data_IF_150350902365
#
_entry.id   IF_150350902365
#
_cell.length_a   1.000
_cell.length_b   1.000
_cell.length_c   1.000
_cell.angle_alpha   90.00
_cell.angle_beta   90.00
_cell.angle_gamma   90.00
#
_symmetry.space_group_name_H-M   'P 1'
#
loop_
_entity.id
_entity.type
_entity.pdbx_description
1 polymer ?
#
# COMPACT_ATOMS: atom_id res chain seq x y z
N UNK A 1 11.96 -1.86 0.41
CA UNK A 1 11.66 -1.39 -0.54
C UNK A 1 10.59 -0.47 -1.13
N UNK A 2 10.80 0.44 -1.96
CA UNK A 2 9.87 1.64 -1.84
C UNK A 2 9.23 1.44 -3.49
N UNK A 3 7.93 1.66 -3.71
CA UNK A 3 7.25 1.83 -4.45
C UNK A 3 6.65 2.87 -4.89
N UNK A 4 6.09 3.75 -6.02
CA UNK A 4 5.03 4.76 -6.56
C UNK A 4 5.04 4.15 -7.71
N UNK A 5 2.77 4.14 -7.76
CA UNK A 5 2.33 3.50 -8.60
C UNK A 5 2.11 5.08 -10.07
N UNK A 6 2.10 5.10 -11.12
CA UNK A 6 1.54 5.95 -11.97
C UNK A 6 0.00 6.34 -11.54
N UNK A 7 -1.04 5.03 -11.66
CA UNK A 7 -2.07 4.98 -10.85
C UNK A 7 -2.81 5.71 -9.94
N UNK A 8 -2.12 5.42 -8.36
CA UNK A 8 -2.36 5.98 -7.23
C UNK A 8 -1.08 7.32 -7.71
N UNK A 9 -1.36 8.81 -7.91
CA UNK A 9 -0.81 9.63 -7.11
C UNK A 9 -0.81 10.25 -6.30
N UNK A 10 0.48 10.68 -5.76
CA UNK A 10 0.04 10.83 -3.85
C UNK A 10 0.44 10.10 -3.19
N UNK A 11 0.33 8.59 -3.68
CA UNK A 11 1.10 7.11 -3.02
C UNK A 11 2.27 6.56 -2.97
N UNK A 12 2.46 6.03 -1.83
CA UNK A 12 4.00 5.98 -1.89
C UNK A 12 3.84 4.35 -0.89
N UNK A 13 4.38 3.38 -1.11
CA UNK A 13 4.12 2.13 -0.92
C UNK A 13 5.79 1.01 -0.36
N UNK A 14 5.63 0.66 0.53
CA UNK A 14 7.21 0.40 1.25
C UNK A 14 6.45 -1.29 1.82
N UNK A 15 7.72 -1.72 1.30
CA UNK A 15 7.77 -3.57 2.10
C UNK A 15 9.01 -3.76 3.20
N UNK A 16 8.48 -4.73 3.53
CA UNK A 16 9.90 -4.95 4.46
C UNK A 16 9.66 -6.17 4.95
N UNK A 17 10.85 -6.90 5.62
CA UNK A 17 10.60 -8.25 6.13
C UNK A 17 10.77 -7.95 7.98
N UNK A 18 9.87 -8.51 8.08
CA UNK A 18 9.26 -8.29 10.07
C UNK A 18 9.89 -9.38 10.74
N UNK A 19 10.07 -10.49 10.04
CA UNK A 19 10.43 -11.90 10.74
C UNK A 19 10.92 -12.58 9.33
N UNK A 20 12.09 -13.65 9.90
CA UNK A 20 11.88 -14.44 8.47
C UNK A 20 10.68 -15.25 7.91
N UNK A 21 10.64 -14.99 6.44
CA UNK A 21 9.71 -15.08 5.66
C UNK A 21 8.56 -14.31 5.68
N UNK A 22 8.25 -13.29 6.56
CA UNK A 22 7.04 -12.65 7.09
C UNK A 22 7.44 -11.32 6.75
N UNK A 23 6.50 -10.67 6.10
CA UNK A 23 7.07 -9.35 5.04
C UNK A 23 5.81 -8.24 5.63
N UNK A 24 5.82 -6.71 5.42
CA UNK A 24 4.66 -5.60 5.77
C UNK A 24 4.96 -4.89 4.71
N UNK A 25 3.67 -4.26 4.32
CA UNK A 25 3.82 -3.90 3.29
C UNK A 25 2.90 -2.44 3.77
N UNK A 26 3.40 -1.34 3.68
CA UNK A 26 2.76 -0.12 3.94
C UNK A 26 2.24 1.35 3.24
N UNK A 27 1.31 1.52 3.25
CA UNK A 27 1.08 2.68 1.95
C UNK A 27 0.64 3.76 2.42
N UNK A 28 1.29 5.13 2.11
CA UNK A 28 0.75 6.11 2.75
C UNK A 28 0.54 7.45 1.90
N UNK A 29 -0.14 8.64 1.94
CA UNK A 29 -0.48 9.43 0.85
C UNK A 29 -0.06 10.66 1.54
N UNK A 30 0.00 12.05 0.43
CA UNK A 30 -0.22 13.12 1.02
C UNK A 30 -0.81 14.07 1.97
N UNK A 31 -2.01 12.66 1.79
CA UNK A 31 -2.97 13.46 2.88
C UNK A 31 -3.27 13.01 3.82
N UNK A 32 -2.48 12.26 5.01
CA UNK A 32 -2.29 11.13 6.02
C UNK A 32 -3.22 10.10 5.89
N UNK A 33 -3.39 9.58 4.76
CA UNK A 33 -4.32 7.88 4.85
C UNK A 33 -3.09 6.80 5.01
N UNK A 34 -3.51 5.87 5.59
CA UNK A 34 -2.55 4.57 5.33
C UNK A 34 -3.20 3.50 5.68
N UNK A 35 -2.79 2.63 4.57
CA UNK A 35 -3.44 1.20 4.37
C UNK A 35 -1.88 0.24 4.92
N UNK A 36 -2.20 -0.77 5.04
CA UNK A 36 -0.93 -1.77 5.25
C UNK A 36 -1.75 -3.33 5.02
N UNK A 37 -0.97 -4.45 5.04
CA UNK A 37 -1.23 -5.71 5.04
C UNK A 37 0.14 -6.61 5.58
N UNK A 38 0.14 -7.38 5.64
CA UNK A 38 1.48 -8.34 5.98
C UNK A 38 1.16 -9.77 5.39
N UNK A 39 2.47 -10.35 5.17
CA UNK A 39 2.31 -12.02 4.57
C UNK A 39 3.19 -12.57 4.55
N UNK A 40 3.74 -13.45 3.75
CA UNK A 40 4.79 -14.06 3.26
C UNK A 40 4.92 -14.33 1.92
N UNK A 41 4.12 -13.48 0.85
CA UNK A 41 4.70 -12.44 -0.38
C UNK A 41 4.75 -11.65 -0.87
N UNK A 42 5.97 -10.73 -0.17
CA UNK A 42 5.97 -9.38 -0.92
C UNK A 42 5.54 -8.51 -1.69
N UNK A 43 5.35 -9.31 -3.40
CA UNK A 43 4.09 -8.79 -4.70
C UNK A 43 3.10 -9.07 -4.06
N UNK A 44 2.27 -10.23 -3.83
CA UNK A 44 0.88 -9.85 -3.51
C UNK A 44 0.54 -8.89 -2.27
N UNK A 45 1.28 -8.90 -1.24
CA UNK A 45 1.27 -7.76 -0.44
C UNK A 45 1.02 -6.53 -1.03
N UNK A 46 2.06 -5.84 -1.52
CA UNK A 46 2.33 -4.50 -2.31
C UNK A 46 0.92 -4.62 -3.50
N UNK A 47 0.18 -5.91 -4.16
CA UNK A 47 -0.75 -5.63 -5.09
C UNK A 47 -2.12 -5.59 -4.09
N UNK A 48 -2.25 -5.79 -2.41
CA UNK A 48 -3.28 -5.78 -1.58
C UNK A 48 -3.34 -4.13 -1.54
N UNK A 49 -2.29 -3.69 -1.12
CA UNK A 49 -2.10 -2.34 -0.74
C UNK A 49 -2.41 -1.45 -1.62
N UNK A 50 -2.28 -1.79 -2.96
CA UNK A 50 -2.49 -0.72 -4.39
C UNK A 50 -4.06 -0.93 -4.43
N UNK A 51 -4.42 -2.08 -4.55
CA UNK A 51 -6.19 -2.27 -4.09
C UNK A 51 -6.97 -1.28 -2.80
N UNK A 52 -6.64 -1.51 -1.73
CA UNK A 52 -6.82 -0.61 -0.85
C UNK A 52 -6.86 0.80 -1.07
N UNK A 53 -5.29 1.03 -1.38
CA UNK A 53 -5.51 2.75 -1.89
C UNK A 53 -6.55 3.25 -3.00
N UNK A 54 -6.82 2.26 -4.07
CA UNK A 54 -7.55 2.52 -4.84
C UNK A 54 -8.42 2.96 -4.63
N UNK A 55 -9.36 2.01 -3.21
CA UNK A 55 -10.66 2.01 -2.99
C UNK A 55 -10.79 3.15 -1.57
N UNK A 56 -9.63 4.19 -1.16
CA UNK A 56 -9.68 5.04 -0.57
C UNK A 56 -10.01 6.23 -1.86
N UNK A 57 -9.32 6.41 -2.63
CA UNK A 57 -9.62 7.30 -3.14
C UNK A 57 -10.85 7.46 -4.42
N UNK A 58 -11.33 6.22 -4.81
CA UNK A 58 -12.68 6.15 -4.60
C UNK A 58 -13.83 6.23 -3.84
N UNK A 59 -14.00 6.48 -2.20
CA UNK A 59 -14.65 6.57 -1.39
C UNK A 59 -14.49 8.27 -1.15
N UNK A 60 -13.27 8.80 -1.43
CA UNK A 60 -13.11 10.19 -1.28
C UNK A 60 -13.75 10.63 -2.24
N UNK A 61 -14.11 10.47 -3.61
CA UNK A 61 -14.55 11.05 -4.77
C UNK A 61 -15.98 11.41 -4.53
N UNK A 62 -16.59 10.30 -3.93
CA UNK A 62 -18.28 9.80 -2.98
C UNK A 62 -18.72 11.47 -2.26
N UNK A 63 -18.06 11.68 -1.62
CA UNK A 63 -17.62 13.13 -0.91
C UNK A 63 -17.81 14.21 -1.69
#
# INVERSE_FOLDING_TARGET
MSRAFADLPGWSFEVSERSAGVYESVGTDTHGHRVQSTGTDPDALLDECRKMAAKVIVERRRL
#
